data_IF_549518137944
#
_entry.id   IF_549518137944
#
_cell.length_a   1.000
_cell.length_b   1.000
_cell.length_c   1.000
_cell.angle_alpha   90.00
_cell.angle_beta   90.00
_cell.angle_gamma   90.00
#
_symmetry.space_group_name_H-M   'P 1'
#
loop_
_entity.id
_entity.type
_entity.pdbx_description
1 polymer ?
#
# COMPACT_ATOMS: atom_id res chain seq x y z
N UNK A 1 19.97 -17.63 -7.47
CA UNK A 1 18.54 -18.07 -7.93
C UNK A 1 17.05 -18.47 -7.83
N UNK A 2 16.12 -17.89 -7.95
CA UNK A 2 14.63 -17.67 -7.54
C UNK A 2 14.81 -19.35 -7.99
N UNK A 3 13.89 -19.96 -7.08
CA UNK A 3 12.93 -21.36 -7.36
C UNK A 3 11.44 -21.45 -7.42
N UNK A 4 11.02 -21.88 -9.09
CA UNK A 4 9.74 -21.80 -9.13
C UNK A 4 9.22 -23.40 -8.95
N UNK A 5 8.18 -23.50 -8.22
CA UNK A 5 7.15 -24.63 -7.46
C UNK A 5 5.92 -24.33 -8.33
N UNK A 6 5.03 -25.26 -8.05
CA UNK A 6 3.83 -25.17 -7.80
C UNK A 6 2.97 -26.30 -7.13
N UNK A 7 2.30 -25.75 -5.83
CA UNK A 7 1.97 -26.10 -4.46
C UNK A 7 1.06 -26.83 -4.65
N UNK A 8 0.69 -28.04 -4.03
CA UNK A 8 -0.23 -29.22 -4.21
C UNK A 8 -1.32 -28.76 -2.74
N UNK A 9 -2.48 -29.16 -3.07
CA UNK A 9 -3.48 -29.41 -1.94
C UNK A 9 -3.95 -30.53 -2.13
N UNK A 10 -4.76 -31.07 -0.30
CA UNK A 10 -5.71 -32.06 -0.44
C UNK A 10 -6.92 -31.63 -1.04
N UNK A 11 -8.10 -31.73 -1.59
CA UNK A 11 -9.34 -31.72 -1.42
C UNK A 11 -10.38 -33.02 -1.87
N UNK A 12 -11.15 -33.51 -0.88
CA UNK A 12 -11.66 -34.59 -1.28
C UNK A 12 -10.89 -35.69 -1.46
N UNK A 13 -10.14 -35.74 -0.90
CA UNK A 13 -8.96 -36.94 -0.63
C UNK A 13 -7.92 -37.69 -1.87
N UNK A 14 -8.19 -36.20 -3.01
CA UNK A 14 -7.24 -36.22 -4.28
C UNK A 14 -6.48 -34.76 -3.84
N UNK A 15 -4.72 -35.15 -4.50
CA UNK A 15 -4.37 -34.58 -4.72
C UNK A 15 -4.15 -33.50 -5.87
N UNK A 16 -4.65 -31.90 -5.83
CA UNK A 16 -4.34 -30.97 -6.96
C UNK A 16 -3.45 -29.98 -6.45
N UNK A 17 -3.05 -29.59 -7.85
CA UNK A 17 -2.15 -28.48 -8.14
C UNK A 17 -2.50 -27.29 -8.04
N UNK A 18 -2.25 -25.71 -7.28
CA UNK A 18 -2.85 -24.65 -7.64
C UNK A 18 -2.05 -24.59 -9.10
N UNK A 19 -3.98 -23.54 -9.09
CA UNK A 19 -3.84 -22.95 -10.36
C UNK A 19 -2.44 -22.26 -10.81
N UNK A 20 -1.84 -21.29 -10.38
CA UNK A 20 -0.75 -20.45 -10.09
C UNK A 20 0.57 -21.29 -9.30
N UNK A 21 1.73 -21.07 -10.44
CA UNK A 21 3.27 -21.29 -10.00
C UNK A 21 3.44 -20.22 -9.05
N UNK A 22 4.25 -20.39 -8.11
CA UNK A 22 4.82 -19.69 -6.81
C UNK A 22 6.14 -19.80 -7.17
N UNK A 23 6.87 -18.43 -6.66
CA UNK A 23 8.01 -17.77 -7.06
C UNK A 23 8.82 -17.49 -5.79
N UNK A 24 9.46 -18.39 -5.17
CA UNK A 24 10.72 -18.78 -4.42
C UNK A 24 12.40 -17.68 -4.12
N UNK A 25 12.44 -16.69 -3.59
CA UNK A 25 13.74 -15.40 -4.11
C UNK A 25 14.33 -14.81 -3.07
N UNK A 26 15.37 -14.45 -3.24
CA UNK A 26 16.09 -13.67 -1.70
C UNK A 26 15.86 -12.14 -2.38
N UNK A 27 15.16 -11.17 -1.62
CA UNK A 27 15.17 -9.75 -1.64
C UNK A 27 16.40 -9.05 -1.61
N UNK A 28 16.31 -7.89 -1.54
CA UNK A 28 17.05 -6.69 -1.01
C UNK A 28 17.95 -6.76 0.01
N UNK A 29 17.19 -7.19 1.50
CA UNK A 29 17.53 -7.35 1.93
C UNK A 29 18.25 -9.14 2.69
N UNK A 30 18.06 -9.92 1.71
CA UNK A 30 18.38 -11.15 1.93
C UNK A 30 17.64 -12.40 2.53
N UNK A 31 16.39 -11.44 2.77
CA UNK A 31 15.18 -12.34 3.40
C UNK A 31 14.75 -13.52 2.41
N UNK A 32 13.94 -14.51 2.21
CA UNK A 32 13.47 -15.67 1.43
C UNK A 32 12.17 -15.13 1.78
N UNK A 33 11.40 -14.24 0.42
CA UNK A 33 9.97 -14.45 -0.01
C UNK A 33 9.40 -14.92 -0.58
N UNK A 34 8.21 -15.21 -0.54
CA UNK A 34 7.33 -16.13 -1.61
C UNK A 34 6.50 -15.90 -1.98
N UNK A 35 6.23 -15.46 -3.36
CA UNK A 35 5.12 -14.69 -4.16
C UNK A 35 4.50 -15.53 -5.20
N UNK A 36 3.02 -14.95 -5.42
CA UNK A 36 2.32 -15.67 -6.87
C UNK A 36 2.99 -15.43 -7.76
N UNK A 37 3.33 -16.35 -8.92
CA UNK A 37 3.26 -16.54 -10.16
C UNK A 37 2.27 -16.36 -11.21
N UNK A 38 2.54 -17.10 -12.17
CA UNK A 38 1.20 -16.34 -13.29
C UNK A 38 0.40 -18.28 -13.57
N UNK A 39 -0.08 -18.34 -14.00
CA UNK A 39 -0.80 -20.19 -14.37
C UNK A 39 0.62 -20.50 -15.43
N UNK A 40 0.94 -19.42 -16.26
CA UNK A 40 1.99 -19.88 -17.26
C UNK A 40 3.29 -20.30 -16.47
N UNK A 41 4.08 -20.95 -17.03
CA UNK A 41 5.65 -21.29 -16.39
C UNK A 41 6.51 -20.28 -16.86
N UNK A 42 6.55 -20.01 -17.76
CA UNK A 42 7.46 -18.63 -18.58
C UNK A 42 6.81 -17.69 -18.56
N UNK A 43 5.88 -17.10 -18.17
CA UNK A 43 5.39 -15.77 -17.71
C UNK A 43 5.70 -15.96 -16.21
N UNK A 44 6.28 -17.04 -15.23
CA UNK A 44 6.30 -16.67 -13.94
C UNK A 44 7.77 -16.75 -13.88
N UNK A 45 8.57 -17.39 -15.10
CA UNK A 45 10.27 -17.72 -14.77
C UNK A 45 11.03 -16.40 -15.28
N UNK A 46 10.00 -15.61 -16.36
CA UNK A 46 10.40 -14.06 -16.59
C UNK A 46 10.27 -13.23 -15.45
N UNK A 47 9.02 -13.35 -14.70
CA UNK A 47 8.80 -12.42 -13.56
C UNK A 47 9.79 -12.89 -12.64
N UNK A 48 10.51 -14.51 -12.13
CA UNK A 48 10.90 -14.22 -10.90
C UNK A 48 12.63 -13.99 -11.77
N UNK A 49 13.45 -13.99 -12.91
CA UNK A 49 14.00 -13.28 -12.93
C UNK A 49 14.19 -11.90 -12.88
N UNK A 50 13.06 -11.07 -13.27
CA UNK A 50 12.59 -9.62 -12.81
C UNK A 50 13.23 -9.44 -11.43
N UNK A 51 12.86 -10.03 -10.72
CA UNK A 51 12.35 -9.96 -8.99
C UNK A 51 14.15 -10.07 -8.69
N UNK A 52 14.68 -11.24 -9.36
CA UNK A 52 16.20 -11.76 -8.68
C UNK A 52 16.93 -10.05 -9.42
N UNK A 53 16.82 -9.58 -10.71
CA UNK A 53 17.32 -8.65 -11.14
C UNK A 53 17.75 -7.19 -10.07
N UNK A 54 16.18 -6.96 -10.00
CA UNK A 54 16.03 -5.81 -9.13
C UNK A 54 16.15 -5.86 -7.46
N UNK A 55 16.45 -6.80 -7.07
CA UNK A 55 17.00 -7.01 -6.09
C UNK A 55 18.25 -7.00 -5.77
N UNK A 56 19.04 -7.97 -7.01
CA UNK A 56 20.49 -7.44 -6.77
C UNK A 56 20.86 -6.09 -7.80
N UNK A 57 20.15 -5.65 -7.92
CA UNK A 57 20.49 -3.61 -8.55
C UNK A 57 20.62 -2.38 -6.85
N UNK A 58 19.53 -3.37 -6.25
CA UNK A 58 19.15 -2.80 -5.60
C UNK A 58 19.99 -2.98 -4.07
N UNK A 59 20.79 -4.13 -3.59
CA UNK A 59 21.67 -4.67 -3.19
C UNK A 59 23.14 -4.03 -3.44
N UNK A 60 23.39 -3.79 -4.69
CA UNK A 60 24.55 -3.00 -5.44
C UNK A 60 24.73 -2.12 -5.24
N UNK A 61 23.16 -1.06 -4.70
CA UNK A 61 22.94 0.17 -4.64
C UNK A 61 22.75 1.15 -6.02
N UNK A 62 22.18 0.28 -7.24
CA UNK A 62 22.35 0.87 -8.27
C UNK A 62 20.46 1.15 -8.44
N UNK A 63 19.96 1.01 -7.50
CA UNK A 63 18.31 1.09 -7.79
C UNK A 63 17.81 1.25 -6.17
N UNK A 64 17.61 2.56 -6.07
CA UNK A 64 16.39 2.90 -4.67
C UNK A 64 15.54 1.70 -4.43
N UNK A 65 15.62 1.66 -3.53
CA UNK A 65 14.41 0.69 -2.69
C UNK A 65 13.13 1.41 -3.08
N UNK A 66 13.12 2.65 -2.56
CA UNK A 66 12.08 3.07 -3.20
C UNK A 66 11.15 2.86 -4.37
N UNK A 67 11.95 2.78 -5.21
CA UNK A 67 11.19 2.44 -6.65
C UNK A 67 10.45 0.95 -6.91
N UNK A 68 10.55 0.14 -6.29
CA UNK A 68 9.53 -1.09 -5.69
C UNK A 68 8.82 -0.92 -4.66
N UNK A 69 8.92 0.37 -3.76
CA UNK A 69 7.53 0.51 -2.65
C UNK A 69 6.35 1.38 -3.48
N UNK A 70 6.67 1.40 -4.62
CA UNK A 70 6.09 2.05 -6.01
C UNK A 70 4.59 1.41 -6.02
N UNK A 71 4.85 0.43 -6.22
CA UNK A 71 3.75 -0.77 -6.54
C UNK A 71 3.26 -1.41 -4.93
N UNK A 72 3.69 -0.62 -3.74
CA UNK A 72 2.64 -1.12 -2.76
C UNK A 72 1.70 0.14 -2.86
N UNK A 73 0.47 -1.08 -2.38
CA UNK A 73 -0.96 -0.29 -2.20
C UNK A 73 -1.21 1.16 -1.14
N UNK A 74 -2.27 1.93 -1.59
CA UNK A 74 -1.76 3.29 -0.63
C UNK A 74 -2.47 2.49 0.33
N UNK A 75 -3.32 1.00 0.89
CA UNK A 75 -3.87 0.74 2.17
C UNK A 75 -2.52 -0.02 2.69
N UNK A 76 -1.90 -0.48 2.26
CA UNK A 76 -0.11 -1.11 2.71
C UNK A 76 0.56 0.32 3.48
N UNK A 77 0.81 1.10 2.90
CA UNK A 77 1.59 2.57 3.46
C UNK A 77 0.54 2.80 4.26
N UNK A 78 -0.73 3.16 4.35
CA UNK A 78 -1.68 3.15 5.72
C UNK A 78 -1.42 2.54 6.82
N UNK A 79 -1.36 1.22 6.47
CA UNK A 79 -0.92 0.44 7.65
C UNK A 79 0.72 0.44 7.95
N UNK A 80 1.52 0.42 7.63
CA UNK A 80 2.99 0.83 7.79
C UNK A 80 2.70 2.45 8.86
N UNK A 81 1.94 3.36 7.98
CA UNK A 81 2.01 4.79 8.77
C UNK A 81 1.34 4.34 10.24
N UNK A 82 0.42 3.16 10.33
CA UNK A 82 -0.05 3.25 11.35
C UNK A 82 0.63 2.56 12.70
N UNK A 83 1.15 1.66 11.94
CA UNK A 83 2.82 0.71 12.69
C UNK A 83 3.20 2.15 13.46
N UNK A 84 4.07 2.69 12.49
CA UNK A 84 4.71 4.54 13.08
C UNK A 84 3.93 4.80 13.79
N UNK A 85 2.71 5.20 14.08
CA UNK A 85 2.08 6.10 15.11
C UNK A 85 2.05 5.58 16.22
N UNK A 86 1.79 4.16 16.46
CA UNK A 86 1.46 3.60 17.66
C UNK A 86 3.08 3.55 18.21
N UNK A 87 4.58 3.11 17.59
CA UNK A 87 5.71 2.63 18.16
C UNK A 87 6.04 4.63 18.68
N UNK A 88 5.18 5.29 18.71
CA UNK A 88 5.56 6.44 18.50
C UNK A 88 4.34 7.12 19.83
N UNK A 89 4.47 5.89 20.62
CA UNK A 89 3.50 6.58 21.98
C UNK A 89 2.17 7.22 21.76
N UNK A 90 1.60 7.29 20.68
CA UNK A 90 0.29 8.16 20.21
C UNK A 90 -0.98 7.43 20.85
N UNK A 91 -1.83 8.25 21.43
CA UNK A 91 -3.25 7.14 21.87
C UNK A 91 -3.44 6.23 20.57
N UNK A 92 -3.95 5.14 20.98
CA UNK A 92 -5.09 4.67 19.98
C UNK A 92 -5.78 5.10 19.43
N UNK A 93 -6.33 6.08 19.76
CA UNK A 93 -7.87 6.45 19.35
C UNK A 93 -7.19 7.64 18.41
N UNK A 94 -6.08 8.36 18.94
CA UNK A 94 -5.49 9.56 17.88
C UNK A 94 -4.97 8.67 16.84
N UNK A 95 -4.14 7.71 16.61
CA UNK A 95 -3.77 6.77 15.56
C UNK A 95 -5.26 6.87 14.76
N UNK A 96 -5.92 5.43 15.33
CA UNK A 96 -7.12 5.51 14.41
C UNK A 96 -7.78 6.38 13.74
N UNK A 97 -8.34 7.62 14.57
CA UNK A 97 -8.72 8.91 13.91
C UNK A 97 -8.18 9.75 13.16
N UNK A 98 -6.08 9.38 12.63
CA UNK A 98 -6.00 10.26 11.66
C UNK A 98 -5.85 9.55 10.78
N UNK A 99 -5.57 7.84 11.08
CA UNK A 99 -5.67 7.07 9.56
C UNK A 99 -6.71 7.05 9.19
N UNK A 100 -8.17 7.44 9.87
CA UNK A 100 -9.16 6.90 9.55
C UNK A 100 -9.58 8.54 8.66
N UNK A 101 -9.11 9.31 9.00
CA UNK A 101 -9.05 10.77 8.14
C UNK A 101 -8.40 10.84 6.85
N UNK A 102 -7.02 9.69 6.76
CA UNK A 102 -6.30 9.68 5.42
C UNK A 102 -7.09 9.20 4.71
N UNK A 103 -8.11 7.69 4.59
CA UNK A 103 -8.72 6.53 4.34
C UNK A 103 -9.93 7.09 4.01
N UNK A 104 -10.53 8.19 4.16
CA UNK A 104 -11.66 9.12 3.73
C UNK A 104 -11.26 10.04 2.87
N UNK A 105 -10.24 10.40 2.82
CA UNK A 105 -9.73 12.06 2.12
C UNK A 105 -9.65 11.25 0.69
N UNK A 106 -8.97 9.84 0.72
CA UNK A 106 -8.75 8.71 -0.52
C UNK A 106 -9.53 8.24 -0.93
N UNK A 107 -10.59 7.98 -0.50
CA UNK A 107 -12.10 7.42 -0.71
C UNK A 107 -12.73 8.80 -1.70
N UNK A 108 -12.95 9.52 -1.14
CA UNK A 108 -13.54 10.79 -2.03
C UNK A 108 -12.63 11.34 -2.97
N UNK A 109 -11.84 11.00 -2.65
CA UNK A 109 -10.55 11.57 -3.62
C UNK A 109 -10.17 10.37 -4.96
N UNK A 110 -10.48 9.60 -4.57
CA UNK A 110 -10.06 8.57 -5.28
C UNK A 110 -8.69 8.08 -6.23
N UNK A 111 -7.93 8.59 -4.92
CA UNK A 111 -6.59 8.40 -5.04
C UNK A 111 -6.48 6.67 -4.92
N UNK A 112 -5.86 5.69 -5.86
CA UNK A 112 -5.05 4.43 -5.80
C UNK A 112 -3.70 4.35 -4.95
N UNK A 113 -2.96 5.74 -5.74
CA UNK A 113 -1.23 5.60 -5.90
C UNK A 113 -1.00 6.60 -5.41
N UNK A 114 -0.28 6.78 -5.13
CA UNK A 114 0.97 7.80 -4.48
C UNK A 114 1.81 9.30 -5.22
N UNK A 115 1.27 8.77 -6.32
CA UNK A 115 1.47 10.22 -7.05
C UNK A 115 -0.09 10.31 -7.31
N UNK A 116 -1.05 10.14 -6.85
CA UNK A 116 -2.45 10.85 -6.93
C UNK A 116 -2.32 11.69 -6.12
N UNK A 117 -1.48 11.52 -4.86
CA UNK A 117 -1.51 13.08 -3.46
C UNK A 117 -1.44 13.98 -4.68
N UNK A 118 -2.28 14.93 -4.54
CA UNK A 118 -2.09 16.15 -4.94
C UNK A 118 -2.65 17.35 -4.13
N UNK A 119 -2.12 18.66 -4.51
CA UNK A 119 -2.76 19.89 -3.44
C UNK A 119 -3.96 20.04 -3.60
N UNK A 120 -3.66 20.12 -5.00
CA UNK A 120 -5.64 19.90 -5.61
C UNK A 120 -6.20 18.86 -5.37
N UNK A 121 -5.96 17.56 -5.78
CA UNK A 121 -7.05 16.95 -4.96
C UNK A 121 -7.36 16.86 -3.96
N UNK A 122 -6.53 17.02 -3.13
CA UNK A 122 -6.79 17.31 -1.05
C UNK A 122 -7.36 18.50 -1.33
N UNK A 123 -7.54 19.66 -1.69
CA UNK A 123 -8.19 21.22 -1.62
C UNK A 123 -9.71 20.86 -2.11
N UNK A 124 -9.67 19.91 -3.46
CA UNK A 124 -10.94 20.03 -4.16
C UNK A 124 -11.71 19.20 -3.38
N UNK A 125 -11.15 17.84 -2.72
CA UNK A 125 -11.85 16.94 -1.60
C UNK A 125 -12.76 17.56 -0.15
N UNK A 126 -11.68 19.26 0.17
CA UNK A 126 -11.98 19.44 1.31
C UNK A 126 -13.17 20.48 1.14
N UNK A 127 -12.77 21.05 0.05
CA UNK A 127 -13.93 21.48 -0.73
C UNK A 127 -15.41 21.22 -0.64
N UNK A 128 -15.86 19.91 -1.39
CA UNK A 128 -16.98 19.01 -1.15
C UNK A 128 -17.50 18.50 0.00
N UNK A 129 -16.54 18.78 0.82
CA UNK A 129 -16.73 18.41 2.40
C UNK A 129 -17.51 19.44 3.26
N UNK A 130 -16.80 20.56 2.87
CA UNK A 130 -17.28 22.15 3.51
C UNK A 130 -18.52 22.51 2.81
N UNK A 131 -19.03 22.40 1.11
CA UNK A 131 -20.20 22.35 0.50
C UNK A 131 -21.34 21.29 0.67
N UNK A 132 -21.12 20.14 1.29
CA UNK A 132 -21.86 19.08 2.09
C UNK A 132 -22.85 19.27 3.05
N UNK A 133 -23.95 20.16 2.65
CA UNK A 133 -25.24 20.16 3.53
C UNK A 133 -25.82 18.98 3.83
N UNK A 134 -25.70 18.20 4.96
CA UNK A 134 -26.56 16.81 5.18
C UNK A 134 -27.67 17.40 6.41
N UNK A 135 -29.06 17.53 5.86
CA UNK A 135 -30.11 17.63 7.04
C UNK A 135 -30.19 19.19 7.33
N UNK A 136 -29.73 20.13 6.57
CA UNK A 136 -30.56 21.70 6.87
C UNK A 136 -29.00 21.94 7.90
N UNK A 137 -28.50 21.55 8.25
CA UNK A 137 -27.30 21.92 8.63
C UNK A 137 -25.68 22.37 8.19
N UNK A 138 -25.21 23.56 8.54
CA UNK A 138 -23.76 24.09 7.85
C UNK A 138 -23.02 22.75 7.85
N UNK A 139 -21.87 22.62 6.52
CA UNK A 139 -21.78 21.20 5.90
C UNK A 139 -20.30 21.70 7.19
N UNK A 140 -18.82 20.85 6.62
CA UNK A 140 -18.11 20.44 7.64
C UNK A 140 -17.28 21.91 8.31
N UNK A 141 -17.20 22.06 9.54
CA UNK A 141 -16.28 23.04 9.77
C UNK A 141 -15.23 23.01 9.47
N UNK A 142 -14.96 24.66 9.43
CA UNK A 142 -13.19 24.48 9.06
C UNK A 142 -12.23 24.06 9.84
N UNK A 143 -12.15 23.81 11.31
CA UNK A 143 -12.34 22.74 12.16
C UNK A 143 -11.74 21.59 11.54
N UNK A 144 -12.61 21.14 11.87
CA UNK A 144 -12.87 19.85 11.06
C UNK A 144 -12.05 19.33 9.70
N UNK A 145 -12.38 20.36 8.49
CA UNK A 145 -11.07 20.56 7.81
C UNK A 145 -10.04 20.25 7.36
N UNK A 146 -9.40 21.42 8.69
CA UNK A 146 -8.01 21.53 9.28
C UNK A 146 -7.65 20.35 10.10
N UNK A 147 -8.58 19.46 10.40
CA UNK A 147 -8.03 17.99 10.97
C UNK A 147 -7.65 16.94 9.84
N UNK A 148 -8.48 17.21 8.52
CA UNK A 148 -8.52 16.10 7.47
C UNK A 148 -6.64 16.56 6.99
N UNK A 149 -6.65 17.99 6.85
CA UNK A 149 -5.37 18.95 6.07
C UNK A 149 -3.77 18.13 7.16
N UNK A 150 -4.30 18.48 8.41
CA UNK A 150 -3.24 18.36 9.52
C UNK A 150 -2.76 16.48 9.11
N UNK A 151 -3.91 15.65 9.45
CA UNK A 151 -3.52 13.88 9.05
C UNK A 151 -2.77 13.46 7.52
N UNK A 152 -3.49 14.36 6.75
CA UNK A 152 -2.47 14.47 5.21
C UNK A 152 -1.34 14.80 5.04
N UNK A 153 -1.21 15.62 5.78
CA UNK A 153 0.31 16.67 6.21
C UNK A 153 1.13 15.21 6.51
N UNK A 154 0.98 14.90 8.04
CA UNK A 154 1.37 14.11 8.55
C UNK A 154 1.96 12.94 7.64
N UNK A 155 1.10 12.33 7.19
CA UNK A 155 1.32 11.24 6.49
C UNK A 155 2.23 11.19 5.34
N UNK A 156 1.88 12.27 4.46
CA UNK A 156 2.95 12.75 3.31
C UNK A 156 4.27 13.16 3.82
N UNK A 157 4.09 13.91 5.19
CA UNK A 157 6.05 13.71 5.74
C UNK A 157 6.63 12.62 6.30
N UNK A 158 5.50 11.15 6.45
CA UNK A 158 6.20 10.12 7.05
C UNK A 158 6.84 9.01 5.80
N UNK A 159 5.55 9.87 4.60
CA UNK A 159 6.00 8.85 4.15
C UNK A 159 7.74 8.97 2.67
#
# INVERSE_FOLDING_TARGET
MPSIYRPTYRRDGKLRRMKKWYIRYRDQDGKLKTVPGFTDKTATQQYAAKLERDASMIRAGLLEPAVLYQNISLDEHLAAFETSLKSKDVSPDQVKLVVNRCKALFKVAKITRLSGISAEAVSSVLAKLREQKANGKRGTSVQTSNHYLRAIKQFTRWL
#
